data_IF_618332507281
#
_entry.id   IF_618332507281
#
_cell.length_a   1.000
_cell.length_b   1.000
_cell.length_c   1.000
_cell.angle_alpha   90.00
_cell.angle_beta   90.00
_cell.angle_gamma   90.00
#
_symmetry.space_group_name_H-M   'P 1'
#
loop_
_entity.id
_entity.type
_entity.pdbx_description
1 polymer ?
#
# COMPACT_ATOMS: atom_id res chain seq x y z
N UNK A 1 -22.27 4.75 -3.17
CA UNK A 1 -20.76 4.47 -4.18
C UNK A 1 -19.83 4.89 -3.14
N UNK A 2 -18.80 3.61 -2.55
CA UNK A 2 -17.94 3.24 -1.87
C UNK A 2 -16.30 4.35 -2.48
N UNK A 3 -15.64 4.63 -1.34
CA UNK A 3 -14.98 5.53 -1.61
C UNK A 3 -13.56 4.62 -1.38
N UNK A 4 -12.31 4.72 -2.49
CA UNK A 4 -11.35 4.14 -3.03
C UNK A 4 -10.18 4.34 -1.26
N UNK A 5 -9.89 3.49 -0.69
CA UNK A 5 -9.16 3.71 0.16
C UNK A 5 -8.10 2.86 0.19
N UNK A 6 -6.86 3.07 1.09
CA UNK A 6 -5.15 2.68 0.84
C UNK A 6 -4.95 3.04 2.33
N UNK A 7 -4.31 2.09 2.92
CA UNK A 7 -3.87 1.51 4.57
C UNK A 7 -2.20 0.68 4.38
N UNK A 8 -1.16 1.20 4.96
CA UNK A 8 -0.60 0.43 4.85
C UNK A 8 0.20 0.69 6.49
N UNK A 9 0.96 -0.35 6.82
CA UNK A 9 1.40 -0.47 8.56
C UNK A 9 2.39 -1.85 8.25
N UNK A 10 3.41 -1.02 9.52
CA UNK A 10 4.76 -1.91 9.87
C UNK A 10 3.95 -3.41 10.57
N UNK A 11 4.24 -4.78 10.26
CA UNK A 11 4.21 -5.77 10.75
C UNK A 11 4.61 -6.08 12.23
N UNK A 12 3.61 -6.04 12.94
CA UNK A 12 3.75 -6.26 14.84
C UNK A 12 4.87 -7.27 15.20
N UNK A 13 4.86 -8.36 14.26
CA UNK A 13 5.31 -9.90 14.74
C UNK A 13 6.72 -9.87 14.17
N UNK A 14 6.86 -11.01 13.83
CA UNK A 14 9.01 -11.08 14.05
C UNK A 14 9.51 -11.16 12.24
N UNK A 15 8.20 -10.66 11.54
CA UNK A 15 8.22 -10.80 10.17
C UNK A 15 9.35 -9.42 9.64
N UNK A 16 9.25 -8.33 10.23
CA UNK A 16 9.66 -7.01 10.32
C UNK A 16 9.17 -6.46 8.77
N UNK A 17 8.30 -6.82 8.26
CA UNK A 17 7.98 -6.76 6.67
C UNK A 17 6.53 -5.21 7.16
N UNK A 18 6.25 -5.33 5.52
CA UNK A 18 4.70 -4.36 5.74
C UNK A 18 3.69 -5.23 4.95
N UNK A 19 2.24 -4.26 6.18
CA UNK A 19 1.18 -5.04 5.32
C UNK A 19 0.67 -3.70 4.46
N UNK A 20 -0.22 -4.06 3.16
CA UNK A 20 -1.11 -3.04 3.04
C UNK A 20 -2.68 -3.42 2.31
N UNK A 21 -3.11 -2.40 2.23
CA UNK A 21 -5.02 -3.11 2.56
C UNK A 21 -5.35 -2.06 1.50
N UNK A 22 -6.15 -2.25 0.50
CA UNK A 22 -6.96 -1.68 -0.42
C UNK A 22 -8.16 -1.77 -1.05
N UNK A 23 -9.15 -0.83 -0.86
CA UNK A 23 -10.82 -1.03 -0.68
C UNK A 23 -10.86 -0.48 -1.98
N UNK A 24 -11.38 -1.05 -2.86
CA UNK A 24 -11.91 -0.28 -4.23
C UNK A 24 -13.36 0.57 -3.95
N UNK A 25 -14.03 1.24 -4.90
CA UNK A 25 -15.34 2.04 -4.53
C UNK A 25 -16.11 1.23 -4.71
N UNK A 26 -16.32 -0.45 -4.55
CA UNK A 26 -17.57 -1.31 -4.64
C UNK A 26 -17.42 -2.08 -3.00
N UNK A 27 -16.62 -1.02 -2.23
CA UNK A 27 -15.93 -2.33 -0.80
C UNK A 27 -15.89 -3.31 -0.71
N UNK A 28 -15.23 -4.23 -1.95
CA UNK A 28 -14.12 -5.19 -1.98
C UNK A 28 -12.56 -4.86 -1.08
N UNK A 29 -12.39 -5.48 0.03
CA UNK A 29 -10.46 -5.18 0.12
C UNK A 29 -9.87 -6.40 0.17
N UNK A 30 -9.07 -6.06 -0.15
CA UNK A 30 -7.49 -7.32 -0.07
C UNK A 30 -6.24 -6.10 0.14
N UNK A 31 -5.24 -7.56 0.64
CA UNK A 31 -4.54 -7.11 1.80
C UNK A 31 -3.51 -7.77 1.26
N UNK A 32 -1.83 -7.22 1.39
CA UNK A 32 -0.48 -8.02 0.62
C UNK A 32 0.13 -7.48 1.62
N UNK A 33 1.38 -8.50 1.69
CA UNK A 33 2.68 -8.60 2.35
C UNK A 33 3.53 -8.34 1.57
N UNK A 34 4.46 -7.26 2.46
CA UNK A 34 5.70 -6.51 1.88
C UNK A 34 7.08 -6.68 3.07
N UNK A 35 8.25 -7.73 2.28
CA UNK A 35 9.58 -7.75 3.33
C UNK A 35 9.99 -6.66 3.26
N UNK A 36 10.85 -5.99 2.28
CA UNK A 36 11.02 -4.58 2.16
C UNK A 36 10.28 -3.90 1.10
N UNK A 37 9.65 -2.92 1.41
CA UNK A 37 8.82 -2.05 0.15
C UNK A 37 9.92 -0.86 0.06
N UNK A 38 9.88 -0.57 -0.71
CA UNK A 38 10.78 0.62 -1.42
C UNK A 38 9.74 1.84 -1.17
N UNK A 39 10.17 3.19 -1.01
CA UNK A 39 9.66 4.23 -0.75
C UNK A 39 8.58 4.52 -1.89
N UNK A 40 8.20 4.09 -2.97
CA UNK A 40 6.91 4.68 -4.00
C UNK A 40 7.64 3.34 -5.46
N UNK A 41 6.66 3.15 -5.55
CA UNK A 41 6.30 1.96 -6.90
C UNK A 41 6.08 2.75 -8.20
N UNK A 42 6.21 3.70 -8.02
CA UNK A 42 5.55 4.63 -9.50
C UNK A 42 5.84 3.73 -10.85
N UNK A 43 7.26 3.25 -10.57
CA UNK A 43 7.75 2.24 -12.14
C UNK A 43 6.87 1.02 -12.12
N UNK A 44 5.99 0.47 -11.11
CA UNK A 44 5.44 -1.08 -11.21
C UNK A 44 4.35 -0.66 -12.01
N UNK A 45 4.15 -1.56 -13.27
CA UNK A 45 2.62 -1.92 -14.32
C UNK A 45 1.67 -2.08 -13.42
N UNK A 46 0.48 -1.91 -14.26
CA UNK A 46 -1.08 -2.47 -13.27
C UNK A 46 -1.03 -4.43 -13.13
N UNK A 47 0.21 -5.02 -14.17
CA UNK A 47 -0.08 -6.33 -13.42
C UNK A 47 0.60 -6.54 -12.25
N UNK A 48 1.91 -6.12 -11.65
CA UNK A 48 2.31 -5.98 -10.78
C UNK A 48 1.41 -5.39 -10.07
N UNK A 49 0.55 -4.93 -9.63
CA UNK A 49 -0.13 -4.16 -8.49
C UNK A 49 -1.36 -5.25 -8.64
N UNK A 50 -2.09 -6.16 -9.83
CA UNK A 50 -3.45 -6.90 -9.53
C UNK A 50 -2.74 -7.77 -8.94
N UNK A 51 -1.55 -8.20 -9.45
CA UNK A 51 -0.74 -9.90 -8.93
C UNK A 51 -0.44 -9.63 -7.30
N UNK A 52 -0.64 -8.43 -6.88
CA UNK A 52 -0.53 -7.79 -5.00
C UNK A 52 -2.13 -7.30 -4.40
N UNK A 53 -2.60 -6.99 -5.71
CA UNK A 53 -4.13 -6.38 -5.05
C UNK A 53 -5.13 -6.85 -5.93
N UNK A 54 -5.76 -7.99 -6.15
CA UNK A 54 -6.64 -8.19 -7.06
C UNK A 54 -7.88 -7.25 -7.86
N UNK A 55 -8.33 -6.39 -6.54
CA UNK A 55 -8.96 -5.62 -7.06
C UNK A 55 -8.40 -4.01 -7.64
N UNK A 56 -7.64 -4.19 -7.73
CA UNK A 56 -7.05 -2.64 -8.77
C UNK A 56 -7.25 -2.88 -9.89
N UNK A 57 -8.05 -2.90 -10.57
CA UNK A 57 -8.59 -3.14 -12.00
C UNK A 57 -8.59 -2.38 -12.84
N UNK A 58 -8.62 -0.85 -12.76
CA UNK A 58 -8.44 -0.14 -13.77
C UNK A 58 -7.60 1.00 -13.30
N UNK A 59 -6.81 2.42 -14.48
CA UNK A 59 -6.17 3.30 -14.43
C UNK A 59 -6.27 4.01 -13.23
N UNK A 60 -7.46 4.45 -12.97
CA UNK A 60 -8.21 5.34 -11.64
C UNK A 60 -7.42 4.40 -10.45
N UNK A 61 -7.69 3.08 -10.36
CA UNK A 61 -7.18 2.40 -8.89
C UNK A 61 -5.83 2.11 -9.14
N UNK A 62 -5.05 1.97 -9.99
CA UNK A 62 -3.59 2.42 -9.94
C UNK A 62 -2.92 3.27 -9.97
N UNK A 63 -3.58 4.40 -10.13
CA UNK A 63 -2.96 5.97 -9.78
C UNK A 63 -2.99 6.33 -8.43
N UNK A 64 -4.35 6.16 -7.96
CA UNK A 64 -4.73 5.94 -6.61
C UNK A 64 -3.72 5.04 -5.53
N UNK A 65 -3.52 4.39 -5.91
CA UNK A 65 -2.55 2.95 -5.83
C UNK A 65 -1.41 3.64 -5.15
N UNK A 66 -0.62 4.03 -5.98
CA UNK A 66 0.69 4.05 -5.90
C UNK A 66 0.86 5.68 -5.23
N UNK A 67 0.26 6.58 -5.38
CA UNK A 67 -0.13 8.26 -4.73
C UNK A 67 -0.19 7.88 -3.31
N UNK A 68 -1.44 6.81 -2.99
CA UNK A 68 -1.36 6.93 -1.51
C UNK A 68 -0.29 6.11 -0.70
N UNK A 69 0.34 4.98 -1.73
CA UNK A 69 1.46 4.03 -1.13
C UNK A 69 2.65 4.64 -0.64
N UNK A 70 2.77 5.39 -2.05
CA UNK A 70 3.99 6.65 -1.41
C UNK A 70 3.58 7.51 0.30
N UNK A 71 3.00 7.90 0.14
CA UNK A 71 2.36 8.65 0.98
C UNK A 71 2.22 7.86 2.60
N UNK A 72 2.25 7.10 2.31
CA UNK A 72 1.76 5.66 3.83
C UNK A 72 3.15 5.35 3.71
N UNK A 73 4.17 4.93 2.96
CA UNK A 73 5.53 4.58 3.45
C UNK A 73 6.00 5.85 3.89
N UNK A 74 6.12 6.77 3.37
CA UNK A 74 6.35 8.17 3.64
C UNK A 74 6.51 8.22 5.54
N UNK A 75 4.90 8.36 5.51
CA UNK A 75 4.61 8.19 6.95
C UNK A 75 5.08 7.27 8.10
N UNK A 76 5.00 5.85 7.47
CA UNK A 76 5.44 5.06 8.52
C UNK A 76 7.17 5.28 8.64
N UNK A 77 8.05 5.59 7.62
CA UNK A 77 9.46 5.97 7.77
C UNK A 77 9.65 7.07 8.60
N UNK A 78 8.95 7.98 8.68
CA UNK A 78 8.67 9.46 9.06
C UNK A 78 8.82 8.87 10.86
N UNK A 79 7.56 8.03 11.22
CA UNK A 79 7.55 7.75 12.73
C UNK A 79 8.41 6.74 13.01
N UNK A 80 9.31 5.43 12.14
CA UNK A 80 10.45 4.85 12.79
C UNK A 80 11.41 6.09 12.86
N UNK A 81 11.83 7.31 11.87
CA UNK A 81 12.80 7.72 12.50
C UNK A 81 12.61 8.81 14.04
N UNK A 82 11.63 8.86 14.04
CA UNK A 82 11.21 10.26 15.15
C UNK A 82 11.44 9.08 16.70
N UNK A 83 11.52 7.21 16.43
CA UNK A 83 11.29 6.29 17.69
C UNK A 83 12.71 6.51 18.20
N UNK A 84 13.80 6.86 17.55
CA UNK A 84 15.01 6.94 17.63
C UNK A 84 16.14 8.98 18.32
N UNK A 85 15.04 9.68 18.13
CA UNK A 85 16.00 10.91 19.09
C UNK A 85 15.72 11.05 20.12
#
# INVERSE_FOLDING_TARGET
>A
MGRLKFKMWKAKTRDRGYYSEFTDGRGVCTQSWWSSPQMSIDHAGPEYLINRHPNVKTARHNAFFKERYKQEMARIKGEEGDTHS
#
